data_IF_195069232802
#
_entry.id   IF_195069232802
#
_cell.length_a   1.000
_cell.length_b   1.000
_cell.length_c   1.000
_cell.angle_alpha   90.00
_cell.angle_beta   90.00
_cell.angle_gamma   90.00
#
_symmetry.space_group_name_H-M   'P 1'
#
loop_
_entity.id
_entity.type
_entity.pdbx_description
1 polymer ?
#
# COMPACT_ATOMS: atom_id res chain seq x y z
N UNK A 1 11.87 10.49 51.93
CA UNK A 1 11.76 11.51 50.46
C UNK A 1 12.79 11.01 49.58
N UNK A 2 13.02 10.41 49.52
CA UNK A 2 14.04 10.12 48.12
C UNK A 2 13.42 9.92 46.83
N UNK A 3 12.56 8.15 47.80
CA UNK A 3 11.86 7.64 46.86
C UNK A 3 10.62 8.08 46.05
N UNK A 4 10.21 9.57 46.29
CA UNK A 4 9.43 9.93 45.42
C UNK A 4 9.60 10.61 44.37
N UNK A 5 11.26 11.09 44.36
CA UNK A 5 11.50 11.11 43.01
C UNK A 5 12.28 10.56 41.53
N UNK A 6 11.91 9.04 42.22
CA UNK A 6 12.33 8.29 41.19
C UNK A 6 10.93 7.83 40.20
N UNK A 7 9.65 8.02 40.44
CA UNK A 7 8.50 7.87 40.40
C UNK A 7 8.16 9.41 39.16
N UNK A 8 8.52 10.14 39.67
CA UNK A 8 8.27 11.52 38.71
C UNK A 8 9.20 11.59 37.37
N UNK A 9 10.57 10.82 37.61
CA UNK A 9 11.35 11.02 36.16
C UNK A 9 10.64 9.51 35.03
N UNK A 10 10.25 8.48 35.37
CA UNK A 10 9.57 7.61 34.44
C UNK A 10 8.39 8.21 33.66
N UNK A 11 7.80 9.02 34.37
CA UNK A 11 6.46 9.64 33.34
C UNK A 11 7.10 10.57 32.43
N UNK A 12 7.97 11.00 32.20
CA UNK A 12 8.50 12.08 31.29
C UNK A 12 9.32 11.62 29.82
N UNK A 13 9.54 10.61 30.33
CA UNK A 13 10.12 9.54 29.24
C UNK A 13 9.17 8.72 28.49
N UNK A 14 7.90 8.85 29.11
CA UNK A 14 6.49 8.04 28.27
C UNK A 14 5.65 9.24 27.08
N UNK A 15 6.60 10.23 26.25
CA UNK A 15 5.75 10.82 25.05
C UNK A 15 6.73 10.08 24.53
N UNK A 16 6.45 8.28 24.18
CA UNK A 16 5.97 7.85 22.96
C UNK A 16 5.38 8.75 22.06
N UNK A 17 6.20 9.58 21.00
CA UNK A 17 5.68 10.62 19.55
C UNK A 17 5.19 9.22 18.68
N UNK A 18 3.96 8.64 18.86
CA UNK A 18 3.49 7.64 17.63
C UNK A 18 3.26 8.81 16.64
N UNK A 19 4.34 8.46 15.50
CA UNK A 19 3.94 9.34 14.48
C UNK A 19 2.17 9.08 14.11
N UNK A 20 1.86 10.01 13.48
CA UNK A 20 -0.03 10.00 12.96
C UNK A 20 0.63 9.24 11.92
N UNK A 21 0.09 7.98 11.39
CA UNK A 21 -0.16 7.42 10.70
C UNK A 21 -0.90 8.21 9.49
N UNK A 22 -0.50 8.41 8.18
CA UNK A 22 -1.21 8.72 6.92
C UNK A 22 -1.87 7.43 6.42
N UNK A 23 -3.56 7.58 6.90
CA UNK A 23 -3.80 6.45 5.46
C UNK A 23 -3.30 6.49 4.50
N UNK A 24 -3.43 5.33 3.49
CA UNK A 24 -3.11 5.37 2.12
C UNK A 24 -4.54 5.67 1.36
N UNK A 25 -5.63 4.86 2.36
CA UNK A 25 -7.01 4.48 1.84
C UNK A 25 -8.23 5.81 2.34
N UNK A 26 -7.57 6.67 2.32
CA UNK A 26 -8.33 8.02 3.03
C UNK A 26 -9.17 7.95 1.42
N UNK A 27 -10.43 8.45 1.59
CA UNK A 27 -11.48 9.34 0.26
C UNK A 27 -10.64 10.39 -0.21
N UNK A 28 -10.07 11.21 0.45
CA UNK A 28 -9.28 12.55 -0.54
C UNK A 28 -8.48 12.43 -1.45
N UNK A 29 -7.62 10.79 -1.11
CA UNK A 29 -6.61 10.92 -1.80
C UNK A 29 -7.06 10.13 -2.95
N UNK A 30 -6.13 10.60 -4.48
CA UNK A 30 -6.51 10.43 -6.04
C UNK A 30 -4.66 10.10 -6.43
N UNK A 31 -4.87 9.67 -6.98
CA UNK A 31 -3.26 9.39 -7.97
C UNK A 31 -3.41 9.16 -8.86
N UNK A 32 -2.57 9.93 -9.90
CA UNK A 32 -1.97 9.56 -10.80
C UNK A 32 -1.14 8.67 -11.36
N UNK A 33 -1.13 7.56 -11.85
CA UNK A 33 -0.35 5.98 -12.00
C UNK A 33 -0.13 6.19 -13.94
N UNK A 34 1.27 6.76 -14.17
CA UNK A 34 1.83 6.52 -15.25
C UNK A 34 2.22 5.13 -15.05
N UNK A 35 1.98 4.33 -16.14
CA UNK A 35 2.39 2.81 -16.61
C UNK A 35 2.77 2.90 -18.15
N UNK A 36 4.30 2.42 -18.40
CA UNK A 36 4.84 2.10 -19.47
C UNK A 36 4.76 0.96 -20.06
N UNK A 37 3.79 1.37 -21.11
CA UNK A 37 3.98 0.00 -22.41
C UNK A 37 5.38 -0.20 -22.69
N UNK A 38 6.21 -1.21 -22.53
CA UNK A 38 6.80 -2.06 -23.63
C UNK A 38 6.38 -3.29 -24.31
N UNK A 39 5.55 -3.25 -25.74
CA UNK A 39 5.29 -4.43 -26.34
C UNK A 39 6.58 -5.11 -27.18
N UNK A 40 6.30 -6.43 -26.75
CA UNK A 40 7.92 -7.43 -27.37
C UNK A 40 7.82 -7.06 -29.03
N UNK A 41 7.61 -6.28 -29.62
CA UNK A 41 7.22 -5.87 -31.13
C UNK A 41 8.04 -5.08 -31.62
N UNK A 42 8.46 -5.63 -32.90
CA UNK A 42 9.35 -5.01 -34.10
C UNK A 42 8.89 -3.46 -34.43
N UNK A 43 7.54 -3.12 -34.06
CA UNK A 43 7.01 -2.19 -35.25
C UNK A 43 6.89 -0.65 -34.36
N UNK A 44 7.49 0.26 -34.68
CA UNK A 44 7.55 2.07 -33.72
C UNK A 44 5.87 2.40 -33.76
N UNK A 45 5.73 3.15 -32.60
CA UNK A 45 6.35 3.81 -31.52
C UNK A 45 6.25 2.35 -30.82
N UNK A 46 7.60 2.07 -29.98
CA UNK A 46 7.59 0.68 -29.34
C UNK A 46 7.28 1.06 -27.66
N UNK A 47 7.23 2.24 -27.21
CA UNK A 47 6.94 2.56 -25.61
C UNK A 47 5.90 3.58 -25.91
N UNK A 48 4.52 3.09 -25.03
CA UNK A 48 3.51 4.73 -24.50
C UNK A 48 3.74 4.57 -23.16
N UNK A 49 3.53 5.39 -22.42
CA UNK A 49 2.92 5.85 -21.31
C UNK A 49 1.50 6.04 -21.43
N UNK A 50 0.90 5.75 -20.66
CA UNK A 50 -0.66 6.09 -20.48
C UNK A 50 -0.54 6.62 -18.80
N UNK A 51 -0.98 7.54 -18.36
CA UNK A 51 -1.65 7.86 -16.92
C UNK A 51 -3.14 7.41 -16.84
N UNK A 52 -3.12 6.67 -16.12
CA UNK A 52 -4.61 6.20 -15.13
C UNK A 52 -5.19 7.26 -14.00
N UNK A 53 -5.86 7.10 -13.36
CA UNK A 53 -6.19 8.09 -12.22
C UNK A 53 -7.16 6.95 -11.93
N UNK A 54 -6.86 6.84 -10.55
CA UNK A 54 -6.94 6.18 -9.24
C UNK A 54 -7.80 6.85 -8.19
N UNK A 55 -8.93 6.54 -7.78
CA UNK A 55 -9.51 7.48 -6.96
C UNK A 55 -9.80 6.61 -5.91
N UNK A 56 -10.61 6.65 -4.65
CA UNK A 56 -11.74 5.94 -3.65
C UNK A 56 -12.55 6.33 -4.17
N UNK A 57 -14.14 5.21 -3.88
CA UNK A 57 -15.51 6.54 -4.06
C UNK A 57 -16.40 4.93 -3.10
N UNK A 58 -16.78 5.08 -1.83
CA UNK A 58 -17.69 4.32 -1.22
C UNK A 58 -16.84 2.89 -0.81
N UNK A 59 -18.15 1.76 -0.37
CA UNK A 59 -17.24 0.94 0.22
C UNK A 59 -17.90 -0.15 0.43
N UNK A 60 -17.63 -1.39 -0.08
CA UNK A 60 -18.27 -2.67 -0.14
C UNK A 60 -17.95 -3.34 1.54
N UNK A 61 -19.33 -4.42 1.77
CA UNK A 61 -18.80 -5.20 3.00
C UNK A 61 -18.97 -6.74 2.25
N UNK A 62 -17.64 -7.28 2.68
CA UNK A 62 -17.56 -8.73 2.02
C UNK A 62 -16.61 -9.63 3.33
N UNK A 63 -17.47 -10.80 3.89
CA UNK A 63 -16.83 -12.12 5.06
C UNK A 63 -16.47 -10.96 6.18
N UNK A 64 -17.62 -10.00 6.67
CA UNK A 64 -17.64 -9.11 7.65
C UNK A 64 -16.36 -7.99 7.87
N UNK A 65 -15.67 -8.07 6.78
CA UNK A 65 -15.05 -6.74 6.86
C UNK A 65 -15.23 -6.00 5.40
N UNK A 66 -15.04 -4.72 6.00
CA UNK A 66 -14.99 -3.48 5.51
C UNK A 66 -14.05 -2.95 4.31
N UNK A 67 -14.38 -3.10 3.05
CA UNK A 67 -13.45 -2.91 1.79
C UNK A 67 -13.93 -1.12 1.16
N UNK A 68 -12.36 -0.67 1.20
CA UNK A 68 -12.76 0.89 0.39
C UNK A 68 -13.00 -0.02 -1.00
N UNK A 69 -13.64 0.79 -2.23
CA UNK A 69 -14.12 0.24 -3.17
C UNK A 69 -12.96 1.39 -4.45
N UNK A 70 -11.76 1.15 -5.25
CA UNK A 70 -11.05 1.56 -5.54
C UNK A 70 -11.55 1.80 -7.16
N UNK A 71 -11.50 2.71 -7.67
CA UNK A 71 -11.98 2.89 -9.05
C UNK A 71 -10.70 3.62 -10.09
N UNK A 72 -10.78 2.99 -11.14
CA UNK A 72 -9.92 3.45 -12.28
C UNK A 72 -10.48 4.03 -13.45
N UNK A 73 -10.00 5.19 -13.86
CA UNK A 73 -10.58 6.18 -14.51
C UNK A 73 -12.13 6.52 -14.48
N UNK A 74 -12.31 6.14 -13.29
CA UNK A 74 -13.90 6.13 -12.99
C UNK A 74 -14.93 5.04 -13.36
N UNK A 75 -13.99 3.56 -13.44
CA UNK A 75 -14.29 2.04 -13.42
C UNK A 75 -14.35 1.52 -11.77
N UNK A 76 -15.17 0.90 -11.49
CA UNK A 76 -14.45 0.31 -10.18
C UNK A 76 -13.62 -1.07 -10.66
N UNK A 77 -11.90 -0.94 -9.86
CA UNK A 77 -11.13 -1.79 -10.34
C UNK A 77 -11.00 -2.89 -9.22
N UNK A 78 -10.88 -2.58 -7.83
CA UNK A 78 -10.57 -3.46 -6.61
C UNK A 78 -11.28 -3.00 -5.73
N UNK A 79 -11.51 -4.18 -4.40
CA UNK A 79 -11.32 -3.74 -3.24
C UNK A 79 -10.37 -4.38 -2.28
N UNK A 80 -9.76 -2.91 -1.82
CA UNK A 80 -8.88 -2.84 -0.66
C UNK A 80 -9.53 -2.45 1.24
N UNK A 81 -8.64 -2.87 1.58
CA UNK A 81 -8.60 -2.80 3.40
C UNK A 81 -7.66 -2.31 3.79
N UNK A 82 -7.23 -1.73 5.23
CA UNK A 82 -6.35 -1.21 5.41
C UNK A 82 -6.42 -0.69 6.72
N UNK A 83 -5.80 -1.56 7.51
CA UNK A 83 -5.62 -2.29 9.62
C UNK A 83 -3.63 -1.92 9.36
N UNK A 84 -3.45 -1.10 10.64
CA UNK A 84 -2.76 -0.51 11.52
C UNK A 84 -1.22 -0.95 10.41
N UNK A 85 -1.44 -0.40 9.22
CA UNK A 85 -0.18 0.12 8.07
C UNK A 85 -0.13 -1.19 7.15
N UNK A 86 -1.32 -1.68 7.57
CA UNK A 86 -1.05 -3.22 6.35
C UNK A 86 -2.32 -2.88 5.30
N UNK A 87 -2.04 -3.21 3.98
CA UNK A 87 -3.19 -2.97 2.83
C UNK A 87 -3.59 -4.26 2.91
N UNK A 88 -4.66 -4.40 2.25
CA UNK A 88 -5.16 -5.83 2.27
C UNK A 88 -5.96 -6.12 0.78
N UNK A 89 -5.38 -6.99 -0.20
CA UNK A 89 -6.78 -6.21 -1.06
C UNK A 89 -7.42 -7.87 -1.31
N UNK A 90 -8.86 -7.64 -1.82
CA UNK A 90 -9.81 -8.75 -1.86
C UNK A 90 -9.53 -9.13 -3.22
N UNK A 91 -9.32 -10.47 -3.15
CA UNK A 91 -9.91 -11.45 -4.55
C UNK A 91 -11.07 -12.60 -4.45
N UNK A 92 -11.64 -11.92 -5.99
CA UNK A 92 -12.95 -12.41 -5.37
C UNK A 92 -13.28 -13.74 -6.33
N UNK A 93 -12.32 -14.17 -6.62
CA UNK A 93 -11.83 -15.80 -7.86
C UNK A 93 -12.08 -16.58 -6.30
N UNK A 94 -10.85 -16.47 -5.60
CA UNK A 94 -10.83 -17.26 -4.09
C UNK A 94 -11.00 -16.94 -3.04
N UNK A 95 -12.31 -15.62 -2.85
CA UNK A 95 -12.71 -15.23 -1.71
C UNK A 95 -11.64 -15.09 -0.49
N UNK A 96 -10.67 -14.64 -0.73
CA UNK A 96 -10.09 -14.47 0.24
C UNK A 96 -9.03 -13.16 0.01
N UNK A 97 -8.76 -12.51 0.99
CA UNK A 97 -7.65 -11.52 1.08
C UNK A 97 -6.22 -11.67 1.22
N UNK A 98 -5.41 -10.83 0.34
CA UNK A 98 -3.70 -10.80 0.76
C UNK A 98 -3.47 -9.69 0.64
N UNK A 99 -1.89 -9.57 1.56
CA UNK A 99 -0.93 -8.07 1.40
C UNK A 99 -0.72 -7.82 0.00
N UNK A 100 -1.15 -6.84 0.40
CA UNK A 100 -0.85 -5.94 -1.01
C UNK A 100 0.66 -5.17 -0.73
N UNK A 101 0.54 -4.33 0.56
CA UNK A 101 1.30 -3.33 0.99
C UNK A 101 1.45 -3.30 2.58
N UNK A 102 2.73 -3.64 3.24
CA UNK A 102 3.02 -3.81 4.52
C UNK A 102 3.29 -2.38 5.25
N UNK A 103 2.91 -1.49 5.51
CA UNK A 103 4.39 -0.27 5.89
C UNK A 103 4.88 -0.49 7.33
N UNK A 104 4.77 -0.97 8.07
CA UNK A 104 5.28 -1.56 9.14
C UNK A 104 6.85 -2.77 8.62
N UNK A 105 6.95 -3.26 7.46
CA UNK A 105 7.76 -3.84 6.84
C UNK A 105 9.40 -3.52 7.61
N UNK A 106 9.89 -4.18 7.91
CA UNK A 106 11.57 -3.84 8.53
C UNK A 106 12.39 -4.69 7.37
N UNK A 107 13.81 -3.64 7.43
CA UNK A 107 14.76 -4.68 6.57
C UNK A 107 14.99 -5.88 6.61
N UNK A 108 14.75 -6.98 5.54
CA UNK A 108 14.92 -8.52 5.71
C UNK A 108 13.65 -9.19 5.74
N UNK A 109 12.45 -8.38 5.62
CA UNK A 109 11.11 -9.01 5.57
C UNK A 109 10.84 -9.11 4.32
N UNK A 110 10.25 -10.32 3.91
CA UNK A 110 9.75 -10.66 2.43
C UNK A 110 8.67 -10.70 2.33
N UNK A 111 7.77 -10.59 1.10
CA UNK A 111 6.66 -10.25 0.44
C UNK A 111 6.35 -11.61 -0.25
N UNK A 112 5.62 -12.44 -0.60
CA UNK A 112 5.38 -12.91 -1.80
C UNK A 112 4.38 -12.79 -2.75
N UNK A 113 4.75 -12.37 -3.81
CA UNK A 113 4.10 -11.85 -4.85
C UNK A 113 3.55 -13.08 -5.86
N UNK A 114 4.12 -14.34 -5.28
CA UNK A 114 3.80 -15.47 -6.33
C UNK A 114 2.28 -15.86 -6.86
N UNK A 115 1.71 -15.69 -6.18
CA UNK A 115 0.19 -15.75 -6.78
C UNK A 115 -0.21 -14.31 -7.39
N UNK A 116 0.42 -13.38 -7.92
CA UNK A 116 0.61 -12.24 -8.87
C UNK A 116 1.16 -12.58 -9.83
N UNK A 117 1.90 -13.42 -10.05
CA UNK A 117 2.77 -13.60 -11.03
C UNK A 117 1.93 -14.01 -12.54
N UNK A 118 0.46 -14.20 -12.51
CA UNK A 118 -0.32 -14.22 -13.63
C UNK A 118 -1.91 -13.48 -13.09
N UNK A 119 -1.64 -12.40 -12.16
CA UNK A 119 -2.51 -11.72 -12.00
C UNK A 119 -2.65 -9.86 -12.71
N UNK A 120 -3.34 -9.71 -12.54
CA UNK A 120 -3.96 -7.93 -12.11
C UNK A 120 -4.04 -7.43 -11.18
N UNK A 121 -3.27 -7.23 -10.36
CA UNK A 121 -2.38 -7.25 -8.64
C UNK A 121 -2.62 -5.75 -8.11
N UNK A 122 -2.45 -4.82 -8.92
CA UNK A 122 -2.44 -3.82 -8.43
C UNK A 122 -4.12 -3.24 -9.45
N UNK A 123 -4.59 -1.88 -8.50
CA UNK A 123 -6.08 -1.71 -8.99
C UNK A 123 -5.59 -1.03 -10.50
N UNK A 124 -4.49 -0.04 -10.62
CA UNK A 124 -4.66 -0.28 -11.91
C UNK A 124 -4.45 -0.62 -13.03
N UNK A 125 -4.94 -2.11 -13.07
CA UNK A 125 -5.39 -3.24 -13.70
C UNK A 125 -4.51 -3.58 -14.70
N UNK A 126 -3.33 -3.28 -15.14
CA UNK A 126 -2.45 -3.14 -16.02
C UNK A 126 -1.48 -3.56 -16.46
N UNK A 127 -0.39 -4.18 -15.07
CA UNK A 127 0.86 -4.59 -14.89
C UNK A 127 0.57 -5.87 -14.22
N UNK A 128 1.39 -6.67 -15.06
CA UNK A 128 1.40 -8.26 -14.85
C UNK A 128 2.73 -7.93 -14.39
N UNK A 129 3.45 -8.32 -13.17
CA UNK A 129 4.70 -9.37 -12.70
C UNK A 129 4.84 -10.54 -13.23
N UNK A 130 5.65 -10.63 -14.61
CA UNK A 130 6.12 -11.86 -15.11
C UNK A 130 7.45 -12.36 -14.14
N UNK A 131 7.21 -13.26 -13.66
CA UNK A 131 8.43 -13.60 -13.05
C UNK A 131 9.11 -13.46 -11.65
N UNK A 132 8.03 -12.38 -10.92
CA UNK A 132 8.55 -11.87 -9.75
C UNK A 132 7.62 -12.50 -8.83
N UNK A 133 8.30 -13.41 -7.74
CA UNK A 133 7.76 -14.05 -6.67
C UNK A 133 8.40 -13.70 -5.08
N UNK A 134 8.97 -12.98 -4.66
CA UNK A 134 8.95 -12.08 -3.74
C UNK A 134 10.27 -11.21 -3.87
N UNK A 135 9.23 -9.97 -3.15
CA UNK A 135 10.27 -8.96 -2.89
C UNK A 135 10.76 -8.66 -1.13
N UNK A 136 11.74 -8.46 -1.38
CA UNK A 136 12.47 -8.00 0.09
C UNK A 136 12.70 -6.63 0.50
N UNK A 137 12.33 -6.05 1.55
CA UNK A 137 13.28 -5.08 1.78
C UNK A 137 14.59 -5.14 2.33
N UNK A 138 14.92 -3.98 1.35
CA UNK A 138 16.63 -4.02 1.36
C UNK A 138 16.93 -2.68 2.12
N UNK A 139 16.20 -1.63 1.77
CA UNK A 139 16.42 -0.87 2.66
C UNK A 139 15.57 0.08 3.62
N UNK A 140 15.39 1.08 4.57
CA UNK A 140 14.53 1.76 4.79
C UNK A 140 15.35 3.42 4.96
N UNK A 141 14.15 4.20 3.97
CA UNK A 141 14.80 5.42 3.92
C UNK A 141 13.71 6.06 4.83
N UNK A 142 14.29 7.67 5.42
CA UNK A 142 13.03 8.81 5.83
C UNK A 142 12.72 9.78 5.02
N UNK A 143 11.55 10.18 4.91
CA UNK A 143 11.50 11.24 3.70
C UNK A 143 10.57 12.34 4.83
N UNK A 144 10.97 13.53 4.76
CA UNK A 144 9.80 14.80 4.98
C UNK A 144 8.52 14.70 4.46
N UNK A 145 7.63 14.09 4.90
CA UNK A 145 6.88 13.80 4.39
C UNK A 145 4.55 14.57 5.04
N UNK A 146 4.41 15.75 4.69
CA UNK A 146 3.13 16.04 5.39
C UNK A 146 3.48 16.72 6.37
N UNK A 147 4.96 17.53 6.82
CA UNK A 147 5.24 18.38 7.66
C UNK A 147 6.10 17.25 8.81
N UNK A 148 6.63 15.88 8.70
CA UNK A 148 6.72 15.24 9.69
C UNK A 148 7.97 14.13 8.53
N UNK A 149 9.26 13.83 9.31
CA UNK A 149 9.70 12.46 8.95
C UNK A 149 9.41 11.72 9.25
N UNK A 150 9.13 10.94 7.72
CA UNK A 150 8.37 9.57 7.74
C UNK A 150 8.79 8.41 7.18
N UNK A 151 9.13 7.10 7.47
CA UNK A 151 9.59 6.23 7.20
C UNK A 151 8.93 5.58 5.69
N UNK A 152 10.10 4.73 4.88
CA UNK A 152 9.20 4.86 3.38
C UNK A 152 10.46 3.81 2.95
#
# INVERSE_FOLDING_TARGET
MKKLLFIGILFIYGVSTSQEYIPMLDDTNKWSVDINYCPFTDVPPFNWTVTQQISIDGTIDVNGYTYKQIYKDDNPSCLLREENGVVYKYYENDNNERVLFDFNAEIGDEFFMGDLAFGYDYCSGTSTNFGIFFIEVSGIEYLFLAGAERKV
#
